data_IF_055788807279
#
_entry.id   IF_055788807279
#
_cell.length_a   1.000
_cell.length_b   1.000
_cell.length_c   1.000
_cell.angle_alpha   90.00
_cell.angle_beta   90.00
_cell.angle_gamma   90.00
#
_symmetry.space_group_name_H-M   'P 1'
#
loop_
_entity.id
_entity.type
_entity.pdbx_description
1 polymer ?
#
# COMPACT_ATOMS: atom_id res chain seq x y z
N UNK A 1 6.46 1.37 -45.85
CA UNK A 1 6.23 0.54 -44.45
C UNK A 1 6.34 1.86 -43.19
N UNK A 2 5.36 2.40 -42.81
CA UNK A 2 5.24 3.30 -41.18
C UNK A 2 5.32 2.32 -40.31
N UNK A 3 6.17 2.59 -39.77
CA UNK A 3 6.18 1.89 -38.54
C UNK A 3 5.27 2.55 -37.46
N UNK A 4 4.82 1.60 -36.63
CA UNK A 4 3.53 2.03 -35.57
C UNK A 4 4.22 2.44 -34.69
N UNK A 5 3.86 3.33 -33.63
CA UNK A 5 4.32 3.77 -32.77
C UNK A 5 4.68 3.18 -31.71
N UNK A 6 5.40 2.87 -30.93
CA UNK A 6 5.57 1.95 -29.57
C UNK A 6 4.63 3.12 -28.48
N UNK A 7 3.85 2.59 -28.11
CA UNK A 7 3.51 3.13 -27.22
C UNK A 7 4.15 2.85 -25.60
N UNK A 8 4.70 4.20 -25.33
CA UNK A 8 5.58 3.66 -24.02
C UNK A 8 4.34 2.93 -23.06
N UNK A 9 4.56 1.75 -22.28
CA UNK A 9 3.89 2.23 -21.34
C UNK A 9 4.19 3.28 -20.20
N UNK A 10 3.70 3.85 -19.91
CA UNK A 10 3.96 4.79 -18.98
C UNK A 10 3.97 3.52 -17.57
N UNK A 11 5.34 4.22 -16.77
CA UNK A 11 5.13 3.48 -15.72
C UNK A 11 4.57 3.99 -14.52
N UNK A 12 3.43 3.68 -13.92
CA UNK A 12 2.65 3.96 -14.09
C UNK A 12 3.31 3.43 -11.78
N UNK A 13 4.12 4.18 -11.47
CA UNK A 13 4.45 3.77 -10.00
C UNK A 13 3.42 3.38 -9.56
N UNK A 14 3.58 1.78 -9.00
CA UNK A 14 2.39 1.24 -8.60
C UNK A 14 1.85 1.68 -7.67
N UNK A 15 0.63 1.89 -7.44
CA UNK A 15 0.26 2.73 -6.12
C UNK A 15 0.84 1.52 -4.99
N UNK A 16 1.18 2.17 -4.02
CA UNK A 16 1.05 1.47 -2.71
C UNK A 16 -0.14 1.85 -1.94
N UNK A 17 -0.92 0.78 -1.75
CA UNK A 17 -2.04 0.69 -0.68
C UNK A 17 -1.88 0.04 0.71
N UNK A 18 -2.06 0.69 1.91
CA UNK A 18 -2.11 0.15 3.08
C UNK A 18 -3.24 -0.20 3.74
N UNK A 19 -3.86 -1.03 3.95
CA UNK A 19 -5.48 -1.35 4.33
C UNK A 19 -5.32 -1.80 5.97
N UNK A 20 -6.03 -0.86 6.91
CA UNK A 20 -6.14 -0.91 8.11
C UNK A 20 -7.17 -1.29 9.00
N UNK A 21 -7.75 -2.46 9.51
CA UNK A 21 -8.63 -2.64 10.31
C UNK A 21 -8.50 -2.68 11.02
N UNK A 22 -9.77 -2.42 12.31
CA UNK A 22 -9.56 -2.28 14.05
C UNK A 22 -10.08 -3.03 14.58
N UNK A 23 -9.04 -4.09 15.05
CA UNK A 23 -9.13 -5.09 16.07
C UNK A 23 -9.42 -4.44 17.25
N UNK A 24 -9.78 -5.40 18.49
CA UNK A 24 -10.01 -4.63 19.46
C UNK A 24 -9.23 -4.02 20.58
N UNK A 25 -7.54 -4.52 20.47
CA UNK A 25 -6.65 -4.21 21.01
C UNK A 25 -5.43 -4.00 19.99
N UNK A 26 -6.07 -4.63 19.24
CA UNK A 26 -3.98 -3.99 17.88
C UNK A 26 -5.01 -3.33 16.26
N UNK A 27 -4.16 -3.02 15.32
CA UNK A 27 -4.33 -2.83 13.88
C UNK A 27 -4.33 -4.18 13.19
N UNK A 28 -4.99 -4.51 12.50
CA UNK A 28 -4.50 -5.45 11.68
C UNK A 28 -4.46 -4.63 10.08
N UNK A 29 -2.75 -4.90 9.44
CA UNK A 29 -2.43 -4.04 8.67
C UNK A 29 -2.13 -4.71 7.24
N UNK A 30 -2.56 -4.35 6.08
CA UNK A 30 -2.11 -5.22 5.27
C UNK A 30 -1.42 -4.03 4.18
N UNK A 31 -0.49 -4.42 3.28
CA UNK A 31 0.30 -3.70 2.54
C UNK A 31 0.19 -4.05 1.23
N UNK A 32 -0.01 -3.73 -0.13
CA UNK A 32 -0.47 -4.05 -1.32
C UNK A 32 0.26 -3.08 -2.22
N UNK A 33 1.34 -3.80 -2.88
CA UNK A 33 2.18 -2.88 -4.05
C UNK A 33 1.57 -3.24 -5.30
N UNK A 34 1.05 -2.94 -6.24
CA UNK A 34 0.01 -3.41 -7.34
C UNK A 34 -0.91 -4.36 -6.52
N UNK A 35 -0.83 -5.53 -7.71
CA UNK A 35 -1.55 -6.72 -7.35
C UNK A 35 -1.33 -7.38 -6.67
N UNK A 36 -0.25 -7.39 -5.59
CA UNK A 36 0.58 -8.07 -4.89
C UNK A 36 0.40 -7.80 -3.19
N UNK A 37 -0.01 -8.43 -2.01
CA UNK A 37 0.15 -8.31 -1.00
C UNK A 37 1.93 -8.80 -0.46
N UNK A 38 2.26 -8.03 0.40
CA UNK A 38 3.92 -7.32 0.61
C UNK A 38 3.91 -7.88 2.21
N UNK A 39 3.09 -7.48 2.80
CA UNK A 39 2.82 -7.76 4.23
C UNK A 39 1.40 -7.90 5.02
N UNK A 40 1.10 -8.72 5.86
CA UNK A 40 -0.24 -9.31 6.64
C UNK A 40 0.04 -9.08 8.50
N UNK A 41 0.01 -7.72 8.93
CA UNK A 41 0.83 -7.68 10.22
C UNK A 41 -0.50 -7.15 11.78
N UNK A 42 -0.36 -7.60 12.76
CA UNK A 42 -0.73 -7.24 13.77
C UNK A 42 -0.21 -6.13 14.56
N UNK A 43 -0.64 -4.83 14.99
CA UNK A 43 -0.01 -3.55 15.93
C UNK A 43 -0.60 -2.85 16.65
N UNK A 44 0.47 -2.39 17.89
CA UNK A 44 -0.49 -1.83 18.46
C UNK A 44 -0.38 -0.01 18.16
N UNK A 45 -0.64 0.59 18.58
CA UNK A 45 -1.00 1.82 18.40
C UNK A 45 0.29 2.85 18.13
N UNK A 46 0.89 2.51 19.04
CA UNK A 46 2.55 3.17 19.29
C UNK A 46 3.61 2.40 17.88
N UNK A 47 3.07 1.20 17.88
CA UNK A 47 4.39 0.48 16.66
C UNK A 47 3.57 0.98 15.23
N UNK A 48 2.07 0.99 14.83
CA UNK A 48 1.43 1.76 14.29
C UNK A 48 2.13 2.87 13.54
N UNK A 49 1.98 3.77 14.10
CA UNK A 49 2.16 5.33 14.56
C UNK A 49 3.88 5.19 13.53
N UNK A 50 4.63 4.23 14.59
CA UNK A 50 6.51 4.41 13.92
C UNK A 50 6.52 3.66 12.74
N UNK A 51 5.58 2.78 12.37
CA UNK A 51 5.81 2.24 11.29
C UNK A 51 5.46 2.72 10.14
N UNK A 52 4.32 3.70 9.98
CA UNK A 52 3.78 4.38 8.80
C UNK A 52 4.60 5.86 9.02
N UNK A 53 4.98 6.00 9.93
CA UNK A 53 6.32 6.91 9.08
C UNK A 53 7.45 6.62 8.35
N UNK A 54 7.80 5.49 8.21
CA UNK A 54 8.93 5.14 7.50
C UNK A 54 8.11 4.90 6.67
N UNK A 55 6.94 4.67 6.12
CA UNK A 55 5.97 4.34 4.21
C UNK A 55 6.63 5.73 3.39
N UNK A 56 6.97 5.08 2.21
CA UNK A 56 6.61 6.11 1.24
C UNK A 56 4.96 7.08 0.94
N UNK A 57 5.16 7.92 0.50
CA UNK A 57 3.71 8.46 0.34
C UNK A 57 2.64 7.32 -0.55
N UNK A 58 1.87 6.81 0.39
CA UNK A 58 0.81 5.97 -0.12
C UNK A 58 -0.31 6.30 0.68
N UNK A 59 -1.25 5.58 -0.14
CA UNK A 59 -2.73 5.77 0.11
C UNK A 59 -3.03 4.51 1.47
N UNK A 60 -4.17 5.00 2.59
CA UNK A 60 -4.40 4.74 3.17
C UNK A 60 -5.82 4.40 3.48
N UNK A 61 -6.51 2.89 3.47
CA UNK A 61 -7.85 2.62 3.54
C UNK A 61 -7.77 2.02 4.98
N UNK A 62 -9.01 2.75 5.53
CA UNK A 62 -9.54 2.32 7.26
C UNK A 62 -10.83 1.79 6.92
N UNK A 63 -10.94 0.53 7.76
CA UNK A 63 -12.96 0.57 8.37
C UNK A 63 -13.16 2.04 8.88
N UNK A 64 -14.50 1.90 8.39
CA UNK A 64 -15.13 2.97 8.61
C UNK A 64 -15.72 3.38 9.94
#
# INVERSE_FOLDING_TARGET
MVSKPKFKESIHEKSTTIAIDLAKHSFQVCKLHGSSDEFNKAFTRDKLKAWLIQQPPTIVVMEA
#
